data_IF_596592679455
#
_entry.id   IF_596592679455
#
_cell.length_a   1.000
_cell.length_b   1.000
_cell.length_c   1.000
_cell.angle_alpha   90.00
_cell.angle_beta   90.00
_cell.angle_gamma   90.00
#
_symmetry.space_group_name_H-M   'P 1'
#
loop_
_entity.id
_entity.type
_entity.pdbx_description
1 polymer ?
#
# COMPACT_ATOMS: atom_id res chain seq x y z
N UNK A 1 -19.71 7.47 13.26
CA UNK A 1 -19.38 6.36 12.72
C UNK A 1 -18.32 6.91 10.99
N UNK A 2 -17.90 6.54 10.82
CA UNK A 2 -17.33 6.98 9.29
C UNK A 2 -18.08 6.74 8.24
N UNK A 3 -17.85 7.72 7.25
CA UNK A 3 -18.50 7.17 5.74
C UNK A 3 -18.38 6.35 5.61
N UNK A 4 -19.34 5.38 4.69
CA UNK A 4 -19.50 4.39 4.32
C UNK A 4 -18.26 4.21 2.91
N UNK A 5 -18.35 5.11 1.98
CA UNK A 5 -17.29 5.40 1.20
C UNK A 5 -15.76 5.13 1.57
N UNK A 6 -15.91 5.68 2.95
CA UNK A 6 -14.05 6.18 3.61
C UNK A 6 -13.94 4.33 3.76
N UNK A 7 -15.12 3.48 4.13
CA UNK A 7 -14.52 2.06 4.78
C UNK A 7 -14.45 1.48 3.54
N UNK A 8 -15.17 1.69 2.25
CA UNK A 8 -15.25 1.06 0.71
C UNK A 8 -13.79 1.27 0.15
N UNK A 9 -13.37 2.92 0.50
CA UNK A 9 -12.07 3.01 0.21
C UNK A 9 -11.12 2.20 0.78
N UNK A 10 -10.42 2.08 2.16
CA UNK A 10 -9.63 1.18 2.24
C UNK A 10 -9.71 -0.48 1.97
N UNK A 11 -10.77 -1.05 1.72
CA UNK A 11 -11.56 -2.47 1.19
C UNK A 11 -10.70 -1.96 -0.14
N UNK A 12 -11.24 -1.21 -0.77
CA UNK A 12 -10.04 -1.05 -2.42
C UNK A 12 -9.13 -1.47 -2.35
N UNK A 13 -8.13 -0.10 -1.26
CA UNK A 13 -6.56 -0.26 -0.95
C UNK A 13 -6.34 -1.42 -0.69
N UNK A 14 -6.85 -2.35 0.13
CA UNK A 14 -6.16 -3.61 0.61
C UNK A 14 -6.05 -4.83 -0.39
N UNK A 15 -6.79 -4.76 -1.23
CA UNK A 15 -7.32 -5.71 -2.42
C UNK A 15 -6.14 -5.01 -3.74
N UNK A 16 -5.91 -4.03 -4.10
CA UNK A 16 -4.66 -3.33 -4.82
C UNK A 16 -3.51 -3.90 -4.42
N UNK A 17 -3.24 -3.46 -3.18
CA UNK A 17 -1.97 -3.77 -2.22
C UNK A 17 -1.82 -5.30 -2.29
N UNK A 18 -2.82 -6.16 -2.27
CA UNK A 18 -2.30 -7.98 -2.07
C UNK A 18 -2.43 -8.30 -3.27
N UNK A 19 -3.00 -7.63 -4.90
CA UNK A 19 -2.78 -8.03 -5.89
C UNK A 19 -1.45 -7.09 -6.31
N UNK A 20 -0.74 -6.19 -6.06
CA UNK A 20 0.47 -5.68 -6.76
C UNK A 20 1.47 -5.83 -5.90
N UNK A 21 0.97 -6.66 -4.07
CA UNK A 21 2.21 -6.26 -3.61
C UNK A 21 3.89 -7.11 -3.71
N UNK A 22 3.13 -8.46 -4.60
CA UNK A 22 4.98 -8.89 -5.59
C UNK A 22 5.65 -8.33 -6.12
N UNK A 23 5.03 -7.82 -7.28
CA UNK A 23 5.47 -6.94 -8.31
C UNK A 23 6.65 -5.77 -7.81
N UNK A 24 5.51 -5.21 -6.84
CA UNK A 24 6.31 -3.87 -5.67
C UNK A 24 7.77 -4.29 -5.26
N UNK A 25 7.79 -5.67 -4.46
CA UNK A 25 8.63 -5.93 -3.78
C UNK A 25 10.00 -6.25 -4.63
N UNK A 26 9.61 -7.60 -6.07
CA UNK A 26 10.83 -7.44 -6.89
C UNK A 26 11.34 -5.79 -7.38
N UNK A 27 10.68 -5.34 -7.93
CA UNK A 27 10.92 -3.79 -8.64
C UNK A 27 11.94 -2.96 -7.33
N UNK A 28 11.23 -2.94 -5.94
CA UNK A 28 12.01 -2.09 -5.17
C UNK A 28 12.88 -2.76 -4.57
N UNK A 29 13.20 -4.22 -4.74
CA UNK A 29 14.62 -4.89 -4.42
C UNK A 29 15.50 -4.56 -5.58
N UNK A 30 15.32 -4.44 -6.94
CA UNK A 30 16.27 -3.86 -7.74
C UNK A 30 16.36 -2.79 -7.86
N UNK A 31 16.35 -1.60 -6.96
CA UNK A 31 16.04 0.02 -6.97
C UNK A 31 17.12 -0.08 -5.53
N UNK A 32 17.03 -0.95 -5.06
CA UNK A 32 17.51 -0.64 -3.56
C UNK A 32 19.41 -1.58 -3.90
N UNK A 33 19.59 -1.94 -4.95
CA UNK A 33 20.77 -2.96 -5.10
C UNK A 33 21.59 -1.99 -5.62
N UNK A 34 23.00 -1.63 -5.00
CA UNK A 34 23.96 -1.03 -5.69
C UNK A 34 24.69 -1.25 -6.85
N UNK A 35 24.38 -3.03 -6.92
CA UNK A 35 25.13 -3.43 -7.98
C UNK A 35 24.50 -3.21 -9.57
N UNK A 36 23.19 -3.00 -9.62
CA UNK A 36 22.61 -2.81 -10.52
C UNK A 36 22.85 -1.65 -11.21
N UNK A 37 22.86 -1.88 -13.02
CA UNK A 37 23.15 -0.93 -13.92
C UNK A 37 22.32 0.13 -13.73
N UNK A 38 23.18 1.40 -13.55
CA UNK A 38 22.01 2.88 -13.52
C UNK A 38 20.39 2.96 -14.35
N UNK A 39 20.50 2.17 -15.75
CA UNK A 39 19.53 2.43 -16.73
C UNK A 39 18.31 1.27 -16.18
N UNK A 40 18.99 0.08 -15.53
CA UNK A 40 18.28 -1.00 -14.77
C UNK A 40 16.99 -0.23 -13.56
N UNK A 41 18.17 0.28 -13.03
CA UNK A 41 17.96 1.34 -11.87
C UNK A 41 16.46 2.19 -11.95
N UNK A 42 16.73 3.09 -13.24
CA UNK A 42 15.76 4.05 -13.84
C UNK A 42 14.58 3.09 -14.59
N UNK A 43 14.82 2.48 -14.75
CA UNK A 43 13.34 1.66 -15.75
C UNK A 43 12.63 0.82 -14.70
N UNK A 44 13.42 0.21 -13.69
CA UNK A 44 12.47 -0.46 -12.19
C UNK A 44 11.43 1.01 -11.30
N UNK A 45 12.38 2.39 -11.98
CA UNK A 45 11.31 3.20 -11.12
C UNK A 45 10.89 4.04 -12.12
N UNK A 46 10.64 3.58 -13.40
CA UNK A 46 9.48 3.91 -14.18
C UNK A 46 8.48 3.28 -14.07
N UNK A 47 8.84 1.40 -14.10
CA UNK A 47 8.09 0.72 -13.95
C UNK A 47 7.38 0.52 -12.68
N UNK A 48 7.83 1.12 -11.61
CA UNK A 48 7.37 1.08 -10.22
C UNK A 48 6.24 2.51 -10.26
N UNK A 49 6.61 3.36 -11.33
CA UNK A 49 5.56 4.97 -11.19
C UNK A 49 4.29 4.46 -11.81
N UNK A 50 4.60 3.51 -12.64
CA UNK A 50 3.63 3.55 -13.69
C UNK A 50 2.67 2.30 -13.25
N UNK A 51 2.56 2.28 -11.91
CA UNK A 51 1.39 1.04 -10.80
C UNK A 51 0.58 2.04 -10.23
N UNK A 52 -0.49 1.33 -10.30
CA UNK A 52 -1.38 2.33 -8.89
C UNK A 52 -0.88 3.08 -8.03
N UNK A 53 -0.98 4.22 -7.43
CA UNK A 53 -0.72 4.98 -6.19
C UNK A 53 -1.20 4.32 -5.35
N UNK A 54 -2.40 3.65 -4.83
CA UNK A 54 -2.98 3.18 -4.08
C UNK A 54 -3.00 1.36 -3.53
N UNK A 55 -2.15 0.80 -4.62
CA UNK A 55 -1.28 -0.47 -4.36
C UNK A 55 -0.16 -0.36 -3.66
N UNK A 56 0.45 1.04 -2.90
CA UNK A 56 1.34 1.01 -2.15
C UNK A 56 0.82 0.70 -0.34
N UNK A 57 1.32 0.09 0.32
CA UNK A 57 0.85 -0.21 2.01
C UNK A 57 0.82 0.93 2.33
N UNK A 58 1.84 2.21 2.42
CA UNK A 58 1.99 3.62 3.15
C UNK A 58 0.21 3.86 3.02
N UNK A 59 -0.50 3.71 2.02
CA UNK A 59 -1.69 4.82 1.99
C UNK A 59 -2.89 4.54 2.97
N UNK A 60 -2.89 3.06 3.30
CA UNK A 60 -3.36 2.49 3.98
C UNK A 60 -3.69 3.42 5.58
N UNK A 61 -5.16 2.98 5.97
CA UNK A 61 -5.14 3.58 7.24
C UNK A 61 -5.84 2.65 7.90
N UNK A 62 -5.05 2.28 9.32
CA UNK A 62 -6.07 1.26 10.01
C UNK A 62 -7.38 1.88 10.41
N UNK A 63 -7.94 1.58 10.68
CA UNK A 63 -9.52 2.26 11.15
C UNK A 63 -10.36 0.75 12.35
N UNK A 64 -10.91 1.50 13.21
CA UNK A 64 -11.92 0.47 13.56
C UNK A 64 -12.79 -0.82 12.67
N UNK A 65 -12.85 -1.95 13.37
CA UNK A 65 -13.62 -2.71 12.31
C UNK A 65 -14.88 -2.71 12.80
N UNK A 66 -15.27 -1.96 13.76
CA UNK A 66 -16.98 -1.78 14.26
C UNK A 66 -17.53 -0.60 13.59
N UNK A 67 -16.46 0.92 13.71
CA UNK A 67 -17.03 2.02 13.81
C UNK A 67 -16.47 2.65 12.24
N UNK A 68 -15.42 2.08 12.30
CA UNK A 68 -14.39 2.51 10.97
C UNK A 68 -13.90 3.93 11.08
N UNK A 69 -13.56 4.14 12.82
CA UNK A 69 -12.96 5.28 13.39
C UNK A 69 -11.30 5.40 13.08
N UNK A 70 -10.49 6.13 12.07
CA UNK A 70 -9.53 6.46 11.93
C UNK A 70 -8.49 6.75 13.12
N UNK A 71 -9.00 7.12 14.23
CA UNK A 71 -8.15 7.36 15.01
C UNK A 71 -8.46 7.00 16.43
N UNK A 72 -7.29 6.78 17.15
CA UNK A 72 -7.32 5.76 18.58
C UNK A 72 -7.23 4.08 18.23
N UNK A 73 -6.98 4.05 17.00
CA UNK A 73 -6.60 2.54 16.76
C UNK A 73 -5.63 1.62 17.35
N UNK A 74 -6.08 0.66 18.03
CA UNK A 74 -5.07 -0.17 19.13
C UNK A 74 -5.15 -1.67 18.15
N UNK A 75 -3.92 -2.11 17.43
CA UNK A 75 -3.53 -2.86 16.72
C UNK A 75 -3.56 -4.65 17.51
N UNK A 76 -3.77 -4.70 18.41
CA UNK A 76 -4.32 -5.93 19.17
C UNK A 76 -5.66 -6.34 19.57
N UNK A 77 -6.36 -5.61 19.26
CA UNK A 77 -7.90 -6.14 19.33
C UNK A 77 -9.16 -5.24 18.17
N UNK A 78 -7.71 -4.29 16.65
CA UNK A 78 -8.44 -4.05 15.55
C UNK A 78 -9.70 -3.08 15.77
N UNK A 79 -9.56 -2.48 16.90
CA UNK A 79 -10.53 -1.56 17.49
C UNK A 79 -9.84 -0.18 17.52
N UNK A 80 -11.05 1.18 18.01
CA UNK A 80 -10.86 2.22 18.21
C UNK A 80 -11.78 3.29 17.97
#
# INVERSE_FOLDING_TARGET
MAKVSMVNREKRRAKLVAKYARKRAELKAIISNPDVSFEEQQDAMFKLQKLPRDSSPVRQRNRCAISGRPRGFYRKFGLG
#
